data_IF_187986334459
#
_entry.id   IF_187986334459
#
_cell.length_a   1.000
_cell.length_b   1.000
_cell.length_c   1.000
_cell.angle_alpha   90.00
_cell.angle_beta   90.00
_cell.angle_gamma   90.00
#
_symmetry.space_group_name_H-M   'P 1'
#
loop_
_entity.id
_entity.type
_entity.pdbx_description
1 polymer ?
#
# COMPACT_ATOMS: atom_id res chain seq x y z
N UNK A 1 -17.35 9.30 -8.29
CA UNK A 1 -18.08 8.94 -7.64
C UNK A 1 -18.83 9.95 -7.39
N UNK A 2 -18.87 11.07 -6.65
CA UNK A 2 -19.86 12.01 -6.35
C UNK A 2 -20.51 12.71 -8.37
N UNK A 3 -19.12 12.27 -8.84
CA UNK A 3 -18.97 12.78 -10.23
C UNK A 3 -19.70 12.07 -11.49
N UNK A 4 -20.27 11.29 -10.72
CA UNK A 4 -21.02 10.26 -11.73
C UNK A 4 -22.83 10.85 -12.03
N UNK A 5 -22.81 11.14 -10.72
CA UNK A 5 -24.59 11.73 -10.11
C UNK A 5 -24.69 12.96 -11.36
N UNK A 6 -25.86 12.72 -11.88
CA UNK A 6 -26.27 13.75 -12.62
C UNK A 6 -27.33 14.85 -11.90
N UNK A 7 -27.51 15.92 -12.43
CA UNK A 7 -28.11 16.94 -12.03
C UNK A 7 -29.22 17.43 -13.05
N UNK A 8 -30.50 17.24 -12.69
CA UNK A 8 -31.86 17.84 -13.60
C UNK A 8 -31.50 19.64 -13.48
N UNK A 9 -32.51 20.18 -14.95
CA UNK A 9 -32.90 21.43 -15.04
C UNK A 9 -32.50 22.17 -14.08
N UNK A 10 -33.47 21.82 -12.97
CA UNK A 10 -33.19 22.55 -12.01
C UNK A 10 -32.07 22.76 -10.51
N UNK A 11 -31.15 21.63 -10.93
CA UNK A 11 -30.08 21.86 -10.16
C UNK A 11 -30.33 20.75 -8.97
N UNK A 12 -30.97 20.24 -8.96
CA UNK A 12 -31.71 19.03 -7.86
C UNK A 12 -30.94 17.33 -8.53
N UNK A 13 -30.45 16.42 -7.10
CA UNK A 13 -29.70 15.82 -7.69
C UNK A 13 -30.98 14.89 -8.31
N UNK A 14 -30.61 14.15 -9.52
CA UNK A 14 -31.27 12.69 -9.87
C UNK A 14 -31.03 11.84 -9.45
N UNK A 15 -32.42 11.22 -8.12
CA UNK A 15 -31.77 10.06 -7.43
C UNK A 15 -31.74 8.86 -8.36
N UNK A 16 -32.23 8.88 -9.44
CA UNK A 16 -32.07 7.51 -10.56
C UNK A 16 -30.59 6.80 -11.12
N UNK A 17 -29.81 8.23 -11.24
CA UNK A 17 -28.45 8.01 -11.06
C UNK A 17 -27.52 7.56 -9.96
N UNK A 18 -27.95 7.66 -8.99
CA UNK A 18 -27.11 7.02 -8.17
C UNK A 18 -26.96 6.30 -7.36
N UNK A 19 -25.73 5.23 -7.84
CA UNK A 19 -25.28 4.11 -7.85
C UNK A 19 -24.65 3.95 -6.66
N UNK A 20 -25.25 3.47 -5.34
CA UNK A 20 -24.28 3.25 -4.44
C UNK A 20 -23.34 2.49 -4.03
N UNK A 21 -22.68 2.83 -3.29
CA UNK A 21 -20.79 2.07 -3.27
C UNK A 21 -20.64 1.17 -2.13
N UNK A 22 -20.29 0.04 -1.55
CA UNK A 22 -20.08 -0.93 -0.90
C UNK A 22 -18.62 -0.84 -0.97
N UNK A 23 -17.99 -0.55 0.27
CA UNK A 23 -16.45 -0.37 0.27
C UNK A 23 -16.31 -0.94 1.51
N UNK A 24 -14.89 -1.61 1.52
CA UNK A 24 -14.05 -2.87 2.50
C UNK A 24 -12.49 -2.78 2.17
N UNK A 25 -12.32 -2.67 3.81
CA UNK A 25 -10.56 -2.46 3.61
C UNK A 25 -10.27 -3.47 4.77
N UNK A 26 -8.45 -4.74 4.63
CA UNK A 26 -8.54 -5.04 5.24
C UNK A 26 -6.78 -5.15 6.00
N UNK A 27 -6.38 -5.25 6.97
CA UNK A 27 -4.74 -5.15 7.26
C UNK A 27 -5.21 -5.79 8.42
N UNK A 28 -4.08 -7.21 8.31
CA UNK A 28 -3.87 -8.46 9.21
C UNK A 28 -5.59 -8.76 10.12
N UNK A 29 -5.06 -8.11 11.55
CA UNK A 29 -6.69 -7.98 12.41
C UNK A 29 -7.47 -7.25 12.00
N UNK A 30 -7.10 -6.14 11.54
CA UNK A 30 -8.14 -4.38 11.06
C UNK A 30 -8.67 -4.82 9.88
N UNK A 31 -10.11 -4.00 9.78
CA UNK A 31 -10.65 -4.26 9.02
C UNK A 31 -11.64 -3.04 8.97
N UNK A 32 -12.44 -2.43 7.94
CA UNK A 32 -13.20 -1.72 7.91
C UNK A 32 -14.58 -2.00 7.02
N UNK A 33 -16.02 -1.58 7.15
CA UNK A 33 -16.54 -1.78 6.09
C UNK A 33 -17.61 -0.40 5.75
N UNK A 34 -18.05 -0.02 4.71
CA UNK A 34 -18.76 0.92 4.65
C UNK A 34 -19.77 1.38 3.53
N UNK A 35 -20.73 2.03 3.86
CA UNK A 35 -21.41 2.12 2.24
C UNK A 35 -21.46 3.49 2.14
N UNK A 36 -21.72 4.18 1.06
CA UNK A 36 -21.40 5.42 0.40
C UNK A 36 -22.44 5.49 -0.35
N UNK A 37 -23.73 6.38 -0.30
CA UNK A 37 -24.65 6.77 -1.18
C UNK A 37 -24.11 8.46 -1.50
N UNK A 38 -23.58 8.30 -2.93
CA UNK A 38 -23.30 9.92 -3.21
C UNK A 38 -24.00 10.84 -2.84
N UNK A 39 -23.49 12.14 -2.46
CA UNK A 39 -24.31 13.42 -1.85
C UNK A 39 -25.28 13.23 -0.73
N UNK A 40 -25.15 12.26 -0.26
CA UNK A 40 -26.02 11.73 1.00
C UNK A 40 -25.27 11.67 2.20
N UNK A 41 -24.35 10.61 1.47
CA UNK A 41 -23.12 9.90 3.03
C UNK A 41 -21.69 10.51 2.95
N UNK A 42 -21.14 10.47 3.46
CA UNK A 42 -19.65 11.03 3.09
C UNK A 42 -18.74 10.38 2.91
N UNK A 43 -18.22 10.72 1.12
CA UNK A 43 -17.41 9.82 0.08
C UNK A 43 -16.51 9.51 0.61
N UNK A 44 -15.14 9.08 -0.62
CA UNK A 44 -14.15 8.37 0.06
C UNK A 44 -13.04 9.78 -0.06
N UNK A 45 -13.39 10.50 -0.53
CA UNK A 45 -12.47 11.58 -0.43
C UNK A 45 -13.03 12.68 1.01
N UNK A 46 -14.23 12.38 1.37
CA UNK A 46 -14.46 13.32 2.66
C UNK A 46 -13.39 12.34 4.36
N UNK A 47 -13.47 10.77 3.68
CA UNK A 47 -12.93 10.00 4.79
C UNK A 47 -11.42 9.94 4.62
N UNK A 48 -10.79 10.67 3.42
CA UNK A 48 -9.35 10.05 3.43
C UNK A 48 -7.97 10.20 4.26
N UNK A 49 -8.34 11.45 5.23
CA UNK A 49 -8.10 11.47 6.31
C UNK A 49 -7.98 10.17 7.55
N UNK A 50 -9.18 9.26 7.37
CA UNK A 50 -8.52 8.27 7.79
C UNK A 50 -7.77 7.05 7.72
N UNK A 51 -7.55 7.27 6.36
CA UNK A 51 -6.29 5.83 5.75
C UNK A 51 -4.84 6.66 6.55
N UNK A 52 -4.44 5.64 7.38
CA UNK A 52 -2.84 5.51 7.58
C UNK A 52 -1.46 6.58 7.00
N UNK A 53 -0.81 7.23 7.47
CA UNK A 53 -0.06 7.81 6.10
C UNK A 53 1.13 6.78 5.68
N UNK A 54 1.35 6.80 4.54
CA UNK A 54 2.30 5.78 3.92
C UNK A 54 3.57 6.11 4.01
N UNK A 55 4.14 4.48 4.60
CA UNK A 55 5.76 4.65 5.18
C UNK A 55 6.44 4.81 3.96
N UNK A 56 6.82 6.29 3.91
CA UNK A 56 7.86 7.00 3.00
C UNK A 56 9.38 7.44 3.70
N UNK A 57 10.46 6.57 3.54
CA UNK A 57 11.86 7.02 4.56
C UNK A 57 12.37 8.46 3.55
N UNK A 58 12.69 9.30 4.50
CA UNK A 58 13.11 10.44 3.79
C UNK A 58 14.37 10.13 3.09
N UNK A 59 14.52 10.67 2.02
CA UNK A 59 16.27 10.36 0.90
C UNK A 59 17.24 10.33 1.93
N UNK A 60 17.55 11.68 2.66
CA UNK A 60 18.49 11.90 3.08
C UNK A 60 18.70 11.02 4.18
N UNK A 61 17.72 10.58 4.75
CA UNK A 61 18.13 8.97 5.57
C UNK A 61 18.17 7.84 5.14
N UNK A 62 17.88 7.30 4.07
CA UNK A 62 17.86 6.71 2.96
C UNK A 62 19.83 6.31 2.87
N UNK A 63 19.79 7.58 2.20
CA UNK A 63 21.18 7.81 1.17
C UNK A 63 22.55 8.19 2.21
N UNK A 64 21.87 8.60 3.47
CA UNK A 64 23.28 8.96 4.45
C UNK A 64 23.27 8.30 6.27
N UNK A 65 22.06 8.38 6.47
CA UNK A 65 22.17 8.64 7.52
C UNK A 65 21.04 7.31 8.37
N UNK A 66 21.14 5.69 7.53
CA UNK A 66 20.44 4.63 7.76
C UNK A 66 20.28 4.37 9.13
N UNK A 67 19.08 3.98 10.01
CA UNK A 67 19.10 3.81 11.01
C UNK A 67 18.08 2.14 11.52
N UNK A 68 17.60 1.66 10.31
CA UNK A 68 16.92 0.85 10.33
C UNK A 68 16.82 -0.16 9.28
N UNK A 69 17.29 -1.63 9.53
CA UNK A 69 17.40 -2.49 7.72
C UNK A 69 16.18 -2.50 7.48
N UNK A 70 15.02 -1.80 7.26
CA UNK A 70 14.14 -1.12 5.86
C UNK A 70 15.23 0.07 5.03
N UNK A 71 15.99 0.50 5.98
CA UNK A 71 16.49 2.21 5.25
C UNK A 71 17.71 1.61 4.33
N UNK A 72 18.39 0.43 4.72
CA UNK A 72 19.43 0.13 3.83
C UNK A 72 18.65 -1.48 2.68
N UNK A 73 17.99 -1.59 2.70
CA UNK A 73 17.26 -2.21 1.60
C UNK A 73 16.57 -1.59 0.60
N UNK A 74 15.66 -0.30 1.28
CA UNK A 74 14.78 0.96 0.38
C UNK A 74 16.69 1.48 0.01
N UNK A 75 17.50 1.58 0.38
CA UNK A 75 18.47 2.62 -0.69
C UNK A 75 18.89 1.42 -1.33
N UNK A 76 19.18 0.07 -1.43
CA UNK A 76 19.21 -0.69 -2.31
C UNK A 76 18.45 -0.08 -3.71
N UNK A 77 17.43 -0.57 -3.13
CA UNK A 77 16.13 -0.81 -4.40
C UNK A 77 15.76 0.66 -4.77
N UNK A 78 15.92 2.13 -4.58
CA UNK A 78 15.95 3.34 -5.10
C UNK A 78 17.28 4.05 -5.37
N UNK A 79 18.16 3.63 -5.06
CA UNK A 79 19.27 4.39 -5.49
C UNK A 79 20.23 3.38 -6.16
N UNK A 80 20.75 2.49 -5.40
CA UNK A 80 21.81 1.74 -6.19
C UNK A 80 21.15 0.57 -7.05
N UNK A 81 20.22 -0.02 -7.52
CA UNK A 81 19.47 -0.26 -8.37
C UNK A 81 19.92 0.31 -9.82
N UNK A 82 19.09 1.67 -9.58
CA UNK A 82 19.61 2.70 -10.88
C UNK A 82 20.69 2.56 -11.31
N UNK A 83 21.93 2.77 -10.07
CA UNK A 83 23.15 3.00 -10.42
C UNK A 83 24.10 2.34 -11.25
N UNK A 84 23.86 0.65 -10.67
CA UNK A 84 24.49 -0.37 -10.92
C UNK A 84 23.74 -1.05 -12.06
N UNK A 85 22.83 -0.93 -12.62
CA UNK A 85 21.76 -1.26 -14.15
C UNK A 85 22.05 -2.84 -13.47
N UNK A 86 21.44 -3.43 -12.40
CA UNK A 86 21.95 -5.32 -12.83
C UNK A 86 21.16 -6.18 -13.31
N UNK A 87 20.99 -7.00 -14.02
CA UNK A 87 20.19 -8.40 -14.97
C UNK A 87 20.16 -7.16 -16.23
N UNK A 88 20.68 -6.76 -16.79
CA UNK A 88 20.91 -5.57 -18.06
C UNK A 88 20.13 -4.69 -18.02
N UNK A 89 19.71 -4.04 -16.41
CA UNK A 89 18.56 -3.03 -16.50
C UNK A 89 17.54 -3.24 -16.52
N UNK A 90 16.96 -4.40 -16.50
CA UNK A 90 15.91 -4.89 -15.88
C UNK A 90 14.95 -3.80 -14.66
N UNK A 91 13.60 -3.52 -14.66
CA UNK A 91 12.88 -3.47 -13.43
C UNK A 91 13.06 -4.43 -12.29
N UNK A 92 12.96 -3.92 -11.00
CA UNK A 92 12.83 -4.56 -10.05
C UNK A 92 11.35 -5.85 -10.14
N UNK A 93 11.64 -6.84 -10.24
CA UNK A 93 10.72 -7.93 -10.46
C UNK A 93 10.92 -8.49 -8.59
N UNK A 94 9.52 -7.71 -7.60
CA UNK A 94 9.83 -8.34 -6.50
C UNK A 94 9.48 -9.98 -6.51
N UNK A 95 8.76 -10.58 -7.48
CA UNK A 95 8.36 -12.64 -7.34
C UNK A 95 9.83 -12.96 -7.65
N UNK A 96 10.53 -12.56 -8.69
CA UNK A 96 11.88 -12.61 -8.98
C UNK A 96 13.22 -12.94 -7.61
N UNK A 97 13.25 -14.19 -7.32
CA UNK A 97 14.07 -14.66 -6.21
C UNK A 97 15.87 -14.51 -5.88
N UNK A 98 16.14 -13.82 -7.54
CA UNK A 98 17.10 -13.38 -8.16
C UNK A 98 17.46 -12.20 -8.12
N UNK A 99 16.36 -11.19 -7.93
CA UNK A 99 16.68 -9.96 -7.65
C UNK A 99 16.26 -9.52 -6.11
N UNK A 100 15.54 -10.17 -5.69
CA UNK A 100 15.30 -10.30 -4.30
C UNK A 100 16.37 -10.94 -3.31
N UNK A 101 17.24 -11.87 -4.21
CA UNK A 101 18.76 -11.94 -3.06
C UNK A 101 19.56 -11.10 -3.48
N UNK A 102 19.78 -10.72 -4.19
CA UNK A 102 20.60 -9.39 -5.20
C UNK A 102 20.36 -8.21 -4.25
N UNK A 103 19.03 -7.85 -4.62
CA UNK A 103 18.92 -6.55 -2.83
C UNK A 103 19.16 -6.64 -1.48
N UNK A 104 18.89 -8.41 -1.05
CA UNK A 104 19.44 -8.31 0.14
C UNK A 104 21.14 -8.51 0.32
N UNK A 105 21.72 -8.96 -0.56
CA UNK A 105 22.84 -8.83 -0.27
C UNK A 105 23.52 -7.77 0.10
N UNK A 106 23.12 -6.72 -1.24
CA UNK A 106 24.02 -5.25 -1.53
C UNK A 106 23.13 -4.71 0.08
N UNK A 107 22.51 -5.22 0.73
CA UNK A 107 21.49 -4.28 1.95
C UNK A 107 22.70 -4.91 3.01
N UNK A 108 22.71 -5.99 3.15
CA UNK A 108 23.54 -6.77 4.23
C UNK A 108 24.81 -5.61 3.91
N UNK A 109 25.22 -5.30 2.70
CA UNK A 109 27.08 -4.90 3.19
C UNK A 109 27.00 -3.62 3.75
N UNK A 110 25.57 -2.80 3.16
CA UNK A 110 25.48 -1.33 3.65
C UNK A 110 24.93 -1.53 5.27
N UNK A 111 23.96 -2.58 5.35
CA UNK A 111 24.12 -2.70 7.02
C UNK A 111 25.15 -2.42 7.64
N UNK A 112 25.91 -3.75 7.46
CA UNK A 112 27.59 -3.93 8.09
C UNK A 112 28.45 -2.64 8.15
N UNK A 113 28.18 -1.59 7.05
CA UNK A 113 29.11 -0.35 7.41
C UNK A 113 28.44 0.71 8.31
N UNK A 114 27.34 0.74 8.53
CA UNK A 114 26.29 1.30 9.59
C UNK A 114 25.70 0.41 10.91
N UNK A 115 26.60 -0.92 10.84
CA UNK A 115 26.59 -1.44 12.31
C UNK A 115 25.04 -1.58 12.07
N UNK A 116 24.33 -1.67 11.37
CA UNK A 116 22.88 -2.15 11.58
C UNK A 116 22.60 -3.80 11.36
N UNK A 117 21.78 -4.49 12.28
CA UNK A 117 21.30 -5.85 12.23
C UNK A 117 20.10 -5.93 11.92
N UNK A 118 19.97 -7.03 11.16
CA UNK A 118 18.15 -7.80 10.82
C UNK A 118 17.74 -7.67 9.50
N UNK A 119 18.70 -7.34 8.60
CA UNK A 119 18.32 -7.36 7.43
C UNK A 119 18.39 -9.35 7.27
N UNK A 120 16.81 -9.59 6.86
CA UNK A 120 17.01 -10.84 6.16
C UNK A 120 16.02 -10.93 5.02
N UNK A 121 15.45 -11.77 4.00
CA UNK A 121 14.97 -12.09 2.93
C UNK A 121 13.68 -11.76 3.42
N UNK A 122 12.65 -12.10 4.41
CA UNK A 122 11.28 -12.04 4.75
C UNK A 122 11.04 -10.57 4.29
N UNK A 123 12.20 -9.60 5.53
CA UNK A 123 12.12 -8.11 5.78
C UNK A 123 12.58 -7.58 3.99
N UNK A 124 13.43 -8.02 3.34
CA UNK A 124 13.38 -7.47 2.22
C UNK A 124 12.64 -7.61 1.01
N UNK A 125 11.55 -9.20 0.85
CA UNK A 125 10.80 -8.86 0.29
C UNK A 125 9.53 -7.98 1.23
N UNK A 126 9.46 -7.78 2.27
CA UNK A 126 8.43 -6.78 2.78
C UNK A 126 8.69 -5.42 2.65
N UNK A 127 9.64 -4.85 2.35
CA UNK A 127 10.34 -3.61 1.90
C UNK A 127 10.10 -3.27 0.36
N UNK A 128 10.69 -4.81 -0.46
CA UNK A 128 10.39 -4.38 -1.75
C UNK A 128 9.41 -4.94 -2.19
N UNK A 129 8.14 -5.52 -1.63
CA UNK A 129 6.79 -5.47 -2.30
C UNK A 129 5.69 -4.84 -1.50
N UNK A 130 6.38 -3.77 -0.66
CA UNK A 130 5.04 -3.33 0.23
C UNK A 130 4.52 -4.35 1.22
N UNK A 131 4.92 -5.10 1.48
CA UNK A 131 3.61 -6.29 2.06
C UNK A 131 2.57 -5.92 3.09
N UNK A 132 1.45 -6.32 2.73
CA UNK A 132 0.17 -5.16 3.64
C UNK A 132 -0.02 -7.42 4.53
N UNK A 133 0.00 -7.66 5.61
CA UNK A 133 -0.49 -9.15 6.33
C UNK A 133 -2.04 -8.85 5.58
N UNK A 134 -2.56 -9.94 5.77
CA UNK A 134 -3.25 -10.86 5.49
C UNK A 134 -3.56 -11.95 5.96
N UNK A 135 -4.98 -12.30 6.37
CA UNK A 135 -5.37 -13.13 7.11
C UNK A 135 -7.01 -13.26 6.94
N UNK A 136 -7.22 -14.78 6.44
CA UNK A 136 -8.65 -15.53 5.89
C UNK A 136 -9.70 -14.98 6.72
N UNK A 137 -9.54 -14.85 7.80
CA UNK A 137 -10.94 -14.42 8.80
C UNK A 137 -11.20 -13.01 8.98
N UNK A 138 -10.35 -12.34 9.06
CA UNK A 138 -10.34 -10.91 8.81
C UNK A 138 -11.33 -10.58 7.18
N UNK A 139 -10.80 -10.93 6.48
CA UNK A 139 -11.49 -10.92 4.69
C UNK A 139 -12.86 -11.47 4.83
N UNK A 140 -13.08 -12.63 5.72
CA UNK A 140 -14.29 -13.32 5.60
C UNK A 140 -15.30 -12.48 6.13
N UNK A 141 -15.10 -11.55 7.72
CA UNK A 141 -15.86 -10.91 8.23
C UNK A 141 -15.93 -9.53 7.83
N UNK A 142 -14.95 -8.93 6.62
CA UNK A 142 -15.31 -7.77 5.85
C UNK A 142 -16.27 -8.00 4.89
N UNK A 143 -15.94 -8.80 3.99
CA UNK A 143 -16.82 -9.20 3.18
C UNK A 143 -18.18 -9.41 3.24
N UNK A 144 -18.27 -10.43 4.45
CA UNK A 144 -19.44 -10.96 5.16
C UNK A 144 -20.03 -9.78 5.35
N UNK A 145 -19.78 -8.52 5.68
CA UNK A 145 -20.39 -7.16 6.28
C UNK A 145 -20.62 -6.32 5.04
N UNK A 146 -20.00 -6.29 4.42
CA UNK A 146 -20.16 -5.77 2.74
C UNK A 146 -21.64 -6.50 2.40
N UNK A 147 -21.58 -8.06 1.85
CA UNK A 147 -22.71 -8.64 1.30
C UNK A 147 -23.72 -8.28 2.22
N UNK A 148 -23.89 -8.58 3.46
CA UNK A 148 -25.06 -8.14 4.24
C UNK A 148 -25.27 -6.72 3.81
N UNK A 149 -24.73 -5.36 3.82
CA UNK A 149 -25.07 -4.04 3.60
C UNK A 149 -25.84 -4.39 2.08
N UNK A 150 -25.15 -5.09 0.97
CA UNK A 150 -25.44 -4.97 -0.63
C UNK A 150 -26.99 -5.73 -0.75
N UNK A 151 -27.25 -6.20 0.30
CA UNK A 151 -28.58 -7.24 0.30
C UNK A 151 -29.89 -6.75 1.08
N UNK A 152 -29.66 -5.21 1.89
CA UNK A 152 -30.58 -4.55 2.54
C UNK A 152 -31.39 -4.02 1.22
#
# INVERSE_FOLDING_TARGET
>A
MCSIVQFDSDGELDPSTIIPLIDGGTEGFKGNARVVFPFFTPCIECTLDLYPPQINFPLCTIAHTPRLPEHCIEYVKVILWDEKKPFDGEAIDGDNPEHLTWIMERALERAKEFNITGVDFRLTQGVVKRIIPAVASTNAIIAGSCVLEALK
#
